data_IF_150128300069
#
_entry.id   IF_150128300069
#
_cell.length_a   1.000
_cell.length_b   1.000
_cell.length_c   1.000
_cell.angle_alpha   90.00
_cell.angle_beta   90.00
_cell.angle_gamma   90.00
#
_symmetry.space_group_name_H-M   'P 1'
#
loop_
_entity.id
_entity.type
_entity.pdbx_description
1 polymer ?
#
# COMPACT_ATOMS: atom_id res chain seq x y z
N UNK A 1 5.60 36.40 -31.10
CA UNK A 1 5.40 35.52 -30.66
C UNK A 1 6.18 34.55 -30.38
N UNK A 2 7.61 34.66 -29.52
CA UNK A 2 8.76 33.56 -29.65
C UNK A 2 8.33 32.79 -28.14
N UNK A 3 8.06 31.78 -28.38
CA UNK A 3 8.11 31.02 -27.23
C UNK A 3 9.52 30.79 -26.89
N UNK A 4 10.21 31.33 -25.67
CA UNK A 4 11.38 30.62 -25.01
C UNK A 4 11.36 29.26 -24.34
N UNK A 5 12.44 28.44 -24.91
CA UNK A 5 12.10 26.96 -24.05
C UNK A 5 12.70 27.20 -22.89
N UNK A 6 12.05 26.59 -21.98
CA UNK A 6 12.32 26.28 -20.95
C UNK A 6 13.54 25.81 -20.13
N UNK A 7 14.81 26.09 -19.73
CA UNK A 7 15.36 25.03 -19.80
C UNK A 7 15.55 24.61 -18.79
N UNK A 8 15.60 23.03 -18.96
CA UNK A 8 15.52 21.95 -18.06
C UNK A 8 16.97 22.26 -17.19
N UNK A 9 17.12 22.77 -16.13
CA UNK A 9 18.26 23.14 -15.00
C UNK A 9 17.77 21.65 -14.11
N UNK A 10 18.39 20.54 -14.66
CA UNK A 10 18.05 19.24 -13.22
C UNK A 10 18.92 20.52 -12.22
N UNK A 11 18.09 20.87 -11.35
CA UNK A 11 18.48 20.89 -9.73
C UNK A 11 18.89 19.69 -8.90
N UNK A 12 19.45 19.52 -8.08
CA UNK A 12 19.86 18.59 -7.53
C UNK A 12 19.00 18.82 -6.23
N UNK A 13 18.04 17.90 -6.38
CA UNK A 13 17.71 18.14 -5.18
C UNK A 13 17.79 17.99 -3.87
N UNK A 14 18.35 18.78 -3.20
CA UNK A 14 18.89 18.95 -1.52
C UNK A 14 17.82 18.53 -1.02
N UNK A 15 17.53 17.45 -0.41
CA UNK A 15 16.49 16.83 0.82
C UNK A 15 16.37 18.01 2.18
N UNK A 16 14.84 18.70 1.87
CA UNK A 16 14.94 19.19 2.85
C UNK A 16 13.19 18.86 3.57
N UNK A 17 13.78 18.57 4.68
CA UNK A 17 12.44 17.96 5.85
C UNK A 17 11.56 18.74 5.64
N UNK A 18 10.24 18.13 5.91
CA UNK A 18 8.91 18.55 5.80
C UNK A 18 8.70 19.91 6.75
N UNK A 19 7.70 20.60 6.72
CA UNK A 19 7.99 21.74 7.77
C UNK A 19 9.33 22.61 7.65
N UNK A 20 10.54 22.58 6.41
CA UNK A 20 11.60 23.19 6.25
C UNK A 20 10.97 24.24 5.16
N UNK A 21 11.75 25.82 5.20
CA UNK A 21 12.08 26.49 4.06
C UNK A 21 13.19 26.56 3.96
N UNK A 22 13.53 27.14 2.37
CA UNK A 22 14.21 27.72 1.96
C UNK A 22 14.41 28.94 1.30
N UNK A 23 15.52 30.04 1.73
CA UNK A 23 15.15 30.72 1.07
C UNK A 23 14.98 31.14 -0.40
N UNK A 24 13.88 31.76 -1.30
CA UNK A 24 14.04 31.43 -3.06
C UNK A 24 14.96 32.35 -3.48
N UNK A 25 15.43 32.09 -4.84
CA UNK A 25 16.50 32.52 -5.05
C UNK A 25 16.89 34.38 -5.51
N UNK A 26 14.86 34.92 -5.18
CA UNK A 26 14.65 36.29 -5.91
C UNK A 26 14.94 36.08 -7.20
N UNK A 27 14.54 34.83 -7.58
CA UNK A 27 14.16 35.13 -9.67
C UNK A 27 12.89 35.36 -9.83
N UNK A 28 13.01 37.03 -10.69
CA UNK A 28 12.19 37.57 -10.86
C UNK A 28 11.17 36.30 -12.21
N UNK A 29 9.89 36.20 -11.89
CA UNK A 29 9.15 35.14 -12.59
C UNK A 29 8.42 36.08 -13.56
N UNK A 30 8.05 37.73 -13.35
CA UNK A 30 6.40 38.21 -13.91
C UNK A 30 7.52 40.04 -13.46
N UNK A 31 7.15 40.47 -14.53
CA UNK A 31 7.67 41.89 -14.88
C UNK A 31 6.00 42.63 -15.04
N UNK A 32 5.66 43.87 -14.65
CA UNK A 32 4.05 43.57 -14.67
C UNK A 32 3.82 45.29 -14.62
N UNK A 33 2.90 45.88 -15.31
CA UNK A 33 2.42 47.26 -15.07
C UNK A 33 1.07 46.96 -13.99
N UNK A 34 0.48 47.56 -12.95
CA UNK A 34 -0.57 47.50 -12.60
C UNK A 34 -0.47 46.80 -11.12
N UNK A 35 -1.89 46.45 -10.69
CA UNK A 35 -1.58 45.84 -9.15
C UNK A 35 -2.56 44.30 -9.18
N UNK A 36 -1.89 43.43 -10.72
CA UNK A 36 -1.73 42.20 -10.64
C UNK A 36 -1.40 41.69 -9.74
N UNK A 37 -2.17 40.35 -8.90
CA UNK A 37 -1.64 39.24 -7.92
C UNK A 37 -1.32 37.95 -8.40
N UNK A 38 -0.03 37.37 -8.28
CA UNK A 38 0.20 35.88 -8.88
C UNK A 38 0.28 35.30 -7.55
N UNK A 39 -0.25 34.00 -7.79
CA UNK A 39 -0.30 33.52 -6.49
C UNK A 39 0.69 31.95 -7.73
N UNK A 40 1.43 31.03 -6.94
CA UNK A 40 1.92 29.95 -7.48
C UNK A 40 1.07 28.52 -6.67
N UNK A 41 0.80 27.57 -7.78
CA UNK A 41 -0.32 26.02 -7.22
C UNK A 41 1.66 25.47 -6.68
N UNK A 42 1.02 24.79 -5.22
CA UNK A 42 1.82 23.79 -5.17
C UNK A 42 2.09 22.80 -6.08
N UNK A 43 3.21 22.21 -5.97
CA UNK A 43 3.51 21.03 -6.85
C UNK A 43 4.27 19.52 -6.21
N UNK A 44 3.27 18.60 -6.51
CA UNK A 44 4.67 17.15 -6.14
C UNK A 44 5.54 16.72 -6.29
N UNK A 45 6.50 16.69 -5.40
CA UNK A 45 7.67 16.71 -5.03
C UNK A 45 8.18 15.13 -5.33
N UNK A 46 9.09 14.38 -4.50
CA UNK A 46 9.44 12.99 -4.19
C UNK A 46 8.62 12.39 -3.39
N UNK A 47 8.69 13.44 -2.06
CA UNK A 47 8.21 13.02 -0.86
C UNK A 47 6.97 13.46 -0.55
N UNK A 48 7.03 15.05 -0.87
CA UNK A 48 6.08 16.09 0.01
C UNK A 48 5.75 16.58 -1.45
N UNK A 49 4.77 17.66 -1.08
CA UNK A 49 4.35 19.06 -2.28
C UNK A 49 5.46 19.61 -1.51
N UNK A 50 5.71 20.37 -2.43
CA UNK A 50 6.14 21.87 -2.50
C UNK A 50 5.58 23.11 -3.04
N UNK A 51 5.65 23.63 -1.76
CA UNK A 51 4.79 24.79 -1.93
C UNK A 51 5.91 26.67 -2.52
N UNK A 52 5.34 27.21 -3.06
CA UNK A 52 6.11 28.27 -3.59
C UNK A 52 5.76 29.40 -3.41
N UNK A 53 6.15 30.52 -2.47
CA UNK A 53 5.94 31.84 -2.10
C UNK A 53 6.27 32.72 -2.76
N UNK A 54 5.18 33.71 -2.76
CA UNK A 54 6.16 34.74 -4.53
C UNK A 54 5.74 36.35 -3.87
N UNK A 55 6.57 36.81 -3.72
CA UNK A 55 6.63 37.99 -3.39
C UNK A 55 6.76 39.53 -4.47
N UNK A 56 6.70 40.47 -4.26
CA UNK A 56 6.62 41.52 -5.11
C UNK A 56 7.60 42.93 -4.53
N UNK A 57 8.26 43.09 -5.62
CA UNK A 57 8.95 44.66 -5.05
C UNK A 57 8.65 45.62 -6.43
N UNK A 58 8.83 46.83 -6.26
CA UNK A 58 9.28 47.79 -7.62
C UNK A 58 10.20 47.25 -8.38
N UNK A 59 9.78 47.16 -9.64
CA UNK A 59 10.47 47.06 -10.81
C UNK A 59 11.83 47.68 -11.02
N UNK A 60 12.74 47.14 -11.02
CA UNK A 60 13.68 48.18 -12.03
C UNK A 60 13.91 47.94 -13.13
N UNK A 61 13.32 47.20 -14.13
CA UNK A 61 13.04 47.47 -15.68
C UNK A 61 11.99 48.64 -16.35
N UNK A 62 12.62 49.12 -16.82
CA UNK A 62 11.89 50.06 -17.83
C UNK A 62 10.40 49.41 -18.58
N UNK A 63 9.90 50.21 -18.45
CA UNK A 63 8.27 50.08 -18.78
C UNK A 63 7.50 49.31 -17.92
N UNK A 64 7.97 48.74 -16.65
CA UNK A 64 7.22 48.23 -15.70
C UNK A 64 6.98 48.41 -14.34
N UNK A 65 5.90 48.29 -13.11
CA UNK A 65 6.26 48.70 -12.15
C UNK A 65 6.56 48.06 -11.15
N UNK A 66 6.13 46.51 -11.19
CA UNK A 66 5.81 45.87 -10.34
C UNK A 66 7.22 43.92 -10.92
N UNK A 67 7.93 43.73 -10.36
CA UNK A 67 8.63 42.78 -10.60
C UNK A 67 8.45 41.41 -9.17
N UNK A 68 7.62 40.42 -9.78
CA UNK A 68 6.88 39.53 -8.77
C UNK A 68 8.61 38.17 -9.13
N UNK A 69 8.67 37.93 -7.82
CA UNK A 69 9.61 37.18 -7.75
C UNK A 69 9.70 35.87 -6.53
N UNK A 70 10.29 34.80 -6.95
CA UNK A 70 10.16 33.78 -6.28
C UNK A 70 11.10 33.71 -4.73
N UNK A 71 10.02 34.01 -3.42
CA UNK A 71 10.51 34.44 -1.92
C UNK A 71 11.05 33.31 -0.87
N UNK A 72 10.59 32.08 -0.97
CA UNK A 72 10.69 30.75 -0.38
C UNK A 72 9.79 29.85 -0.95
N UNK A 73 10.71 28.62 -0.94
CA UNK A 73 9.93 27.19 -1.01
C UNK A 73 10.42 26.37 -0.12
N UNK A 74 9.05 26.17 0.77
CA UNK A 74 8.96 25.16 1.29
C UNK A 74 8.39 23.62 1.25
N UNK A 75 8.57 22.70 1.63
CA UNK A 75 7.62 21.66 2.03
C UNK A 75 6.68 21.78 2.52
N UNK A 76 5.23 21.08 1.86
CA UNK A 76 4.06 20.46 2.67
C UNK A 76 4.58 19.43 3.60
N UNK A 77 3.27 19.15 4.57
CA UNK A 77 3.26 17.72 5.12
C UNK A 77 1.97 17.18 4.28
N UNK A 78 2.16 17.71 3.34
CA UNK A 78 1.43 16.49 2.23
C UNK A 78 2.46 15.68 1.52
N UNK A 79 2.17 14.26 1.45
CA UNK A 79 3.09 13.18 0.94
C UNK A 79 2.07 13.19 -0.50
N UNK A 80 3.13 12.89 -1.46
CA UNK A 80 2.90 12.64 -2.82
C UNK A 80 2.53 11.35 -3.19
N UNK A 81 1.76 11.22 -4.40
CA UNK A 81 0.98 10.14 -5.18
C UNK A 81 1.52 8.71 -4.78
N UNK A 82 3.11 9.39 -4.61
CA UNK A 82 3.99 7.68 -4.73
C UNK A 82 3.82 7.24 -3.54
N UNK A 83 4.11 8.37 -2.21
CA UNK A 83 4.58 7.98 -1.09
C UNK A 83 2.79 7.07 -0.36
N UNK A 84 1.68 8.17 -0.92
CA UNK A 84 0.69 7.46 -0.94
C UNK A 84 0.59 6.32 -0.84
N UNK A 85 0.76 6.15 -2.24
CA UNK A 85 -0.05 4.71 -3.11
C UNK A 85 1.12 3.35 -2.70
N UNK A 86 2.89 3.31 -2.35
CA UNK A 86 3.62 2.70 -1.06
C UNK A 86 3.09 2.34 -0.20
N UNK A 87 2.25 3.78 0.87
CA UNK A 87 1.72 3.09 2.08
C UNK A 87 0.48 2.61 2.28
N UNK A 88 -0.51 2.68 1.26
CA UNK A 88 -1.47 1.90 0.66
C UNK A 88 -1.74 0.93 0.41
N UNK A 89 -0.53 0.49 -0.28
CA UNK A 89 -0.18 -1.20 -0.58
C UNK A 89 0.27 -1.38 0.25
N UNK A 90 1.30 -1.09 1.15
CA UNK A 90 1.74 -1.83 2.45
C UNK A 90 0.70 -2.17 3.56
N UNK A 91 -0.39 -1.07 3.84
CA UNK A 91 -1.45 -1.72 4.31
C UNK A 91 -2.62 -2.59 4.37
N UNK A 92 -2.70 -2.66 2.32
CA UNK A 92 -3.03 -3.76 1.87
C UNK A 92 -2.33 -5.17 2.44
N UNK A 93 -1.21 -5.14 2.14
CA UNK A 93 -0.34 -6.58 2.28
C UNK A 93 -0.94 -6.84 4.03
N UNK A 94 -0.40 -6.13 4.70
CA UNK A 94 -1.11 -6.27 6.32
C UNK A 94 -2.29 -6.78 5.94
N UNK A 95 -3.35 -6.71 5.52
CA UNK A 95 -4.56 -6.81 5.39
C UNK A 95 -4.95 -8.21 4.96
N UNK A 96 -4.42 -8.61 3.99
CA UNK A 96 -4.48 -9.40 3.05
C UNK A 96 -3.71 -10.67 3.98
N UNK A 97 -2.28 -10.74 4.46
CA UNK A 97 -1.28 -11.43 5.40
C UNK A 97 -2.58 -11.65 7.01
N UNK A 98 -3.07 -10.35 7.54
CA UNK A 98 -3.82 -10.91 8.29
C UNK A 98 -5.49 -11.97 7.45
N UNK A 99 -5.94 -11.35 6.70
CA UNK A 99 -6.94 -12.09 6.74
C UNK A 99 -6.98 -13.84 5.68
N UNK A 100 -5.88 -14.19 5.68
CA UNK A 100 -5.14 -15.35 5.21
C UNK A 100 -4.87 -16.50 6.14
N UNK A 101 -4.74 -15.74 7.32
CA UNK A 101 -4.54 -16.47 8.98
C UNK A 101 -6.26 -16.62 9.22
N UNK A 102 -6.15 -18.12 8.49
CA UNK A 102 -7.72 -18.89 8.56
C UNK A 102 -7.83 -19.29 10.01
N UNK A 103 -9.17 -19.19 10.31
CA UNK A 103 -9.83 -19.75 11.41
C UNK A 103 -10.17 -20.93 11.58
N UNK A 104 -9.98 -21.65 12.45
CA UNK A 104 -10.00 -23.04 12.78
C UNK A 104 -11.65 -23.43 12.14
N UNK A 105 -13.01 -22.57 12.25
CA UNK A 105 -13.88 -23.29 11.61
C UNK A 105 -14.01 -23.18 9.79
N UNK A 106 -13.29 -21.74 9.61
CA UNK A 106 -12.96 -22.49 7.95
C UNK A 106 -12.59 -23.38 7.67
N UNK A 107 -11.30 -24.26 8.01
CA UNK A 107 -10.69 -24.90 7.51
C UNK A 107 -11.32 -26.42 8.25
N UNK A 108 -11.74 -26.35 9.29
CA UNK A 108 -12.72 -27.64 9.81
C UNK A 108 -13.94 -28.07 9.51
N UNK A 109 -14.53 -27.18 8.82
CA UNK A 109 -16.36 -27.22 8.15
C UNK A 109 -16.36 -28.38 7.69
N UNK A 110 -15.29 -28.46 6.49
CA UNK A 110 -15.14 -30.22 5.84
C UNK A 110 -15.04 -31.45 6.64
N UNK A 111 -13.59 -31.70 7.27
CA UNK A 111 -13.16 -31.95 8.42
C UNK A 111 -14.30 -33.24 9.69
N UNK A 112 -15.12 -31.81 9.54
CA UNK A 112 -16.73 -32.52 10.57
C UNK A 112 -17.68 -32.94 10.08
N UNK A 113 -17.66 -32.92 9.02
CA UNK A 113 -18.66 -33.64 7.86
C UNK A 113 -17.88 -35.15 7.35
N UNK A 114 -16.65 -35.23 7.43
CA UNK A 114 -15.98 -36.37 6.68
C UNK A 114 -15.79 -37.82 7.68
N UNK A 115 -16.50 -37.99 8.81
CA UNK A 115 -16.61 -38.79 9.64
C UNK A 115 -15.20 -39.28 9.88
N UNK A 116 -14.87 -40.84 10.33
CA UNK A 116 -13.68 -41.68 10.87
C UNK A 116 -12.38 -41.39 10.01
N UNK A 117 -12.26 -40.52 9.02
CA UNK A 117 -11.22 -40.80 7.61
C UNK A 117 -9.79 -39.90 8.88
N UNK A 118 -8.97 -40.98 8.98
CA UNK A 118 -7.35 -40.65 9.70
C UNK A 118 -6.83 -39.52 9.14
N UNK A 119 -6.79 -39.56 7.97
CA UNK A 119 -6.08 -38.59 6.86
C UNK A 119 -6.57 -38.52 5.65
N UNK A 120 -6.35 -37.09 4.92
CA UNK A 120 -6.86 -36.92 3.37
C UNK A 120 -6.05 -35.57 3.26
N UNK A 121 -6.36 -35.16 1.70
CA UNK A 121 -6.04 -33.74 1.08
C UNK A 121 -7.07 -33.11 1.06
N UNK A 122 -7.23 -31.70 1.16
CA UNK A 122 -8.39 -30.72 0.57
C UNK A 122 -7.96 -29.83 0.05
N UNK A 123 -9.04 -29.14 -0.71
CA UNK A 123 -8.79 -28.24 -1.59
C UNK A 123 -9.72 -26.98 -1.49
N UNK A 124 -9.91 -25.65 -1.36
CA UNK A 124 -10.49 -24.37 -1.51
C UNK A 124 -10.06 -23.61 -1.99
N UNK A 125 -11.18 -22.79 -2.54
CA UNK A 125 -10.94 -21.36 -3.37
C UNK A 125 -11.79 -20.87 -2.75
N UNK A 126 -11.37 -19.68 -2.43
CA UNK A 126 -11.99 -18.77 -1.47
C UNK A 126 -11.99 -17.06 -2.59
N UNK A 127 -13.11 -16.79 -2.99
CA UNK A 127 -13.23 -14.97 -3.42
C UNK A 127 -13.62 -13.86 -2.51
N UNK A 128 -12.67 -12.93 -2.57
CA UNK A 128 -12.94 -11.96 -1.05
C UNK A 128 -12.82 -10.67 -1.56
N UNK A 129 -13.53 -9.23 -1.35
CA UNK A 129 -12.75 -7.96 -1.50
C UNK A 129 -12.66 -7.45 0.27
N UNK A 130 -11.93 -6.47 0.18
CA UNK A 130 -11.42 -6.13 0.87
C UNK A 130 -11.30 -5.18 0.63
N UNK A 131 -11.29 -3.57 1.73
CA UNK A 131 -10.96 -2.17 1.37
C UNK A 131 -10.63 -1.61 2.74
N UNK A 132 -10.13 -0.33 2.55
CA UNK A 132 -9.86 0.73 3.67
C UNK A 132 -10.43 1.85 2.90
N UNK A 133 -10.76 2.77 3.87
CA UNK A 133 -11.14 4.24 3.18
C UNK A 133 -10.22 5.29 4.43
N UNK A 134 -10.13 6.71 3.63
CA UNK A 134 -9.19 7.57 4.60
C UNK A 134 -7.72 8.00 3.92
N UNK A 135 -7.03 7.65 4.95
CA UNK A 135 -5.61 8.45 4.23
C UNK A 135 -4.98 7.03 3.38
N UNK A 136 -4.56 6.38 3.44
CA UNK A 136 -3.96 5.22 2.66
C UNK A 136 -5.02 4.10 2.37
N UNK A 137 -6.20 4.91 1.63
CA UNK A 137 -6.79 4.10 1.09
C UNK A 137 -7.44 3.05 -0.49
N UNK A 138 -7.11 2.20 0.17
CA UNK A 138 -7.27 1.15 -1.25
C UNK A 138 -8.62 -0.27 -1.02
N UNK A 139 -8.87 -0.23 -2.27
CA UNK A 139 -9.86 -1.72 -2.46
C UNK A 139 -8.78 -2.54 -2.96
N UNK A 140 -9.46 -4.19 -3.33
CA UNK A 140 -8.59 -5.25 -3.25
C UNK A 140 -9.95 -6.21 -3.38
N UNK A 141 -9.69 -6.70 -4.44
CA UNK A 141 -10.84 -8.06 -4.92
C UNK A 141 -9.96 -9.38 -5.41
N UNK A 142 -9.89 -10.33 -4.37
CA UNK A 142 -9.13 -11.47 -4.92
C UNK A 142 -9.70 -12.51 -4.41
N UNK A 143 -8.83 -13.76 -5.10
CA UNK A 143 -9.35 -14.89 -5.04
C UNK A 143 -7.93 -15.81 -4.54
N UNK A 144 -7.95 -16.54 -3.77
CA UNK A 144 -7.18 -17.45 -2.79
C UNK A 144 -7.40 -18.85 -3.14
N UNK A 145 -6.48 -19.86 -3.92
CA UNK A 145 -6.02 -21.14 -3.53
C UNK A 145 -5.47 -21.99 -2.33
N UNK A 146 -6.20 -23.12 -1.93
CA UNK A 146 -5.22 -23.59 -0.80
C UNK A 146 -5.86 -25.23 -0.88
N UNK A 147 -4.37 -25.94 -0.91
CA UNK A 147 -4.16 -26.89 -1.14
C UNK A 147 -3.82 -27.07 0.54
N UNK A 148 -4.65 -28.54 0.67
CA UNK A 148 -3.51 -28.89 2.32
C UNK A 148 -4.09 -30.15 2.30
N UNK A 149 -3.34 -31.24 3.43
CA UNK A 149 -3.25 -32.32 3.73
C UNK A 149 -3.60 -32.59 5.13
N UNK A 150 -3.99 -33.16 5.96
CA UNK A 150 -4.42 -33.54 7.29
C UNK A 150 -4.02 -35.06 7.61
N UNK A 151 -3.85 -35.50 8.98
CA UNK A 151 -3.55 -36.82 9.50
C UNK A 151 -3.97 -36.45 10.97
N UNK A 152 -4.74 -37.67 11.45
CA UNK A 152 -5.02 -37.58 12.83
C UNK A 152 -4.39 -38.19 13.29
N UNK A 153 -3.05 -37.61 14.03
CA UNK A 153 -2.16 -38.13 14.99
C UNK A 153 -2.50 -38.65 16.31
N UNK A 154 -3.68 -38.22 16.82
CA UNK A 154 -4.00 -38.57 18.20
C UNK A 154 -5.50 -39.11 18.19
N UNK A 155 -6.05 -40.20 18.73
CA UNK A 155 -7.54 -40.38 18.68
C UNK A 155 -8.00 -40.83 19.50
N UNK A 156 -8.73 -40.37 21.15
CA UNK A 156 -8.71 -41.17 22.22
C UNK A 156 -10.39 -40.89 21.98
N UNK A 157 -10.71 -41.22 23.16
CA UNK A 157 -12.34 -40.98 23.69
C UNK A 157 -12.50 -39.27 24.56
N UNK A 158 -11.44 -38.79 24.57
CA UNK A 158 -11.39 -37.54 25.16
C UNK A 158 -11.10 -36.61 24.25
N UNK A 159 -9.72 -36.80 23.27
CA UNK A 159 -9.24 -35.61 22.52
C UNK A 159 -9.11 -36.69 20.94
N UNK A 160 -8.63 -36.19 20.00
CA UNK A 160 -9.05 -35.63 18.78
C UNK A 160 -8.09 -34.76 17.91
N UNK A 161 -6.67 -35.47 18.06
CA UNK A 161 -5.46 -34.11 17.34
C UNK A 161 -5.48 -34.73 15.83
N UNK A 162 -5.76 -33.48 15.15
CA UNK A 162 -5.07 -33.15 13.73
C UNK A 162 -3.95 -32.57 13.41
N UNK A 163 -2.60 -33.01 12.65
CA UNK A 163 -2.01 -32.20 12.04
C UNK A 163 -1.55 -32.24 10.50
N UNK A 164 -1.05 -30.87 10.16
CA UNK A 164 -1.01 -31.12 8.75
C UNK A 164 -0.69 -29.21 7.88
N UNK A 165 -0.42 -29.62 7.17
CA UNK A 165 0.01 -28.25 6.07
C UNK A 165 -0.79 -27.83 5.00
N UNK A 166 -0.76 -26.86 4.95
CA UNK A 166 -1.69 -26.41 3.36
C UNK A 166 -0.65 -24.97 2.55
N UNK A 167 -0.47 -25.03 1.51
CA UNK A 167 -0.23 -24.37 0.48
C UNK A 167 -1.09 -23.24 -0.09
N UNK A 168 -0.64 -22.14 -0.44
CA UNK A 168 -1.73 -21.31 -0.50
C UNK A 168 -1.23 -20.25 -1.38
N UNK A 169 -2.13 -19.88 -2.36
CA UNK A 169 -1.89 -18.87 -3.37
C UNK A 169 -3.26 -18.19 -3.35
N UNK A 170 -2.93 -16.56 -4.01
CA UNK A 170 -3.49 -15.53 -3.74
C UNK A 170 -3.18 -14.74 -4.50
N UNK A 171 -4.33 -14.37 -5.55
CA UNK A 171 -4.15 -13.21 -6.62
C UNK A 171 -5.51 -12.38 -6.54
N UNK A 172 -5.08 -11.03 -6.36
CA UNK A 172 -5.39 -9.93 -6.18
C UNK A 172 -5.49 -8.71 -7.28
N UNK A 173 -6.09 -7.84 -7.64
CA UNK A 173 -6.51 -6.89 -8.03
C UNK A 173 -6.82 -5.59 -6.97
N UNK A 174 -5.91 -4.64 -7.31
CA UNK A 174 -6.07 -3.29 -6.32
C UNK A 174 -6.51 -1.99 -6.86
N UNK A 175 -6.95 -1.00 -6.14
CA UNK A 175 -7.76 0.02 -6.45
C UNK A 175 -6.67 0.91 -5.31
N UNK A 176 -6.07 1.82 -5.78
CA UNK A 176 -5.64 3.14 -5.15
C UNK A 176 -6.57 4.38 -5.89
N UNK A 177 -6.29 5.46 -5.12
CA UNK A 177 -6.48 6.82 -5.36
C UNK A 177 -6.37 7.20 -6.67
N UNK A 178 -5.46 7.04 -7.11
CA UNK A 178 -4.78 7.58 -8.40
C UNK A 178 -4.46 6.49 -9.65
N UNK A 179 -5.06 5.77 -9.34
CA UNK A 179 -4.50 4.31 -10.33
C UNK A 179 -5.05 3.07 -9.40
N UNK A 180 -4.32 1.76 -10.01
CA UNK A 180 -4.41 0.40 -9.44
C UNK A 180 -2.95 -0.58 -9.84
N UNK A 181 -3.10 -1.48 -9.14
CA UNK A 181 -2.35 -2.46 -9.13
C UNK A 181 -2.95 -4.21 -8.77
N UNK A 182 -1.91 -4.49 -9.06
CA UNK A 182 -1.99 -6.33 -8.84
C UNK A 182 -1.08 -6.77 -7.81
N UNK A 183 -1.57 -7.83 -7.16
CA UNK A 183 -1.15 -7.89 -5.95
C UNK A 183 -1.48 -9.55 -5.99
N UNK A 184 -0.14 -10.60 -5.50
CA UNK A 184 -0.36 -12.13 -4.97
C UNK A 184 0.42 -12.57 -3.71
N UNK A 185 0.05 -13.66 -3.71
CA UNK A 185 0.69 -14.54 -2.07
C UNK A 185 0.34 -15.80 -2.26
N UNK A 186 2.22 -16.33 -2.02
CA UNK A 186 2.20 -17.31 -1.73
C UNK A 186 2.46 -17.79 -0.26
N UNK A 187 1.88 -18.89 0.03
CA UNK A 187 2.30 -19.37 1.54
C UNK A 187 2.29 -20.92 1.69
N UNK A 188 2.92 -20.98 3.12
CA UNK A 188 3.09 -22.14 3.05
C UNK A 188 2.58 -21.95 4.68
N UNK A 189 1.40 -23.18 5.45
CA UNK A 189 0.94 -22.90 6.42
C UNK A 189 1.96 -24.56 7.27
N UNK A 190 1.35 -24.65 8.42
CA UNK A 190 1.44 -25.82 9.59
C UNK A 190 0.59 -25.91 10.41
N UNK A 191 0.32 -26.49 11.01
CA UNK A 191 -1.01 -26.78 12.03
C UNK A 191 -1.49 -27.45 12.90
N UNK A 192 -1.63 -27.28 13.99
CA UNK A 192 -2.00 -28.53 14.71
C UNK A 192 -2.86 -28.13 15.97
N UNK A 193 -4.02 -28.84 15.42
CA UNK A 193 -5.42 -28.87 15.82
C UNK A 193 -5.80 -30.12 16.95
N UNK A 194 -6.09 -29.97 18.35
CA UNK A 194 -7.09 -30.37 19.20
C UNK A 194 -8.13 -30.41 19.29
N UNK A 195 -9.40 -30.84 19.33
CA UNK A 195 -10.75 -31.17 19.85
C UNK A 195 -11.00 -32.17 20.56
N UNK A 196 -11.35 -31.23 21.98
CA UNK A 196 -11.91 -32.70 22.77
C UNK A 196 -13.44 -32.70 22.49
N UNK A 197 -13.53 -34.09 23.13
CA UNK A 197 -14.90 -34.47 23.12
C UNK A 197 -16.21 -33.48 24.23
N UNK A 198 -15.42 -32.63 24.83
CA UNK A 198 -16.69 -31.87 25.42
C UNK A 198 -17.13 -30.53 24.62
N UNK A 199 -16.37 -30.25 23.45
CA UNK A 199 -16.18 -29.55 22.38
C UNK A 199 -15.45 -27.92 22.64
N UNK A 200 -14.18 -28.31 23.67
CA UNK A 200 -13.23 -27.11 23.12
C UNK A 200 -12.44 -27.31 22.29
N UNK A 201 -11.68 -26.52 21.89
CA UNK A 201 -10.22 -26.81 20.89
C UNK A 201 -9.19 -26.23 20.99
N UNK A 202 -8.02 -26.69 20.56
CA UNK A 202 -7.04 -25.67 20.59
C UNK A 202 -6.70 -25.68 19.21
N UNK A 203 -6.53 -24.42 17.94
CA UNK A 203 -5.81 -24.50 16.91
C UNK A 203 -4.64 -23.45 17.26
N UNK A 204 -3.36 -23.93 17.47
CA UNK A 204 -2.38 -23.03 16.45
C UNK A 204 -1.66 -23.53 15.10
N UNK A 205 -1.62 -22.61 14.37
CA UNK A 205 -1.24 -22.22 13.06
C UNK A 205 0.04 -21.49 13.16
N UNK A 206 1.03 -22.05 12.49
CA UNK A 206 2.20 -21.36 11.93
C UNK A 206 2.42 -21.08 10.42
N UNK A 207 2.71 -19.75 9.73
CA UNK A 207 2.64 -19.59 8.44
C UNK A 207 3.95 -18.89 7.97
N UNK A 208 4.07 -18.98 7.31
CA UNK A 208 5.40 -18.09 6.24
C UNK A 208 4.71 -17.84 5.02
N UNK A 209 4.81 -16.30 4.50
CA UNK A 209 4.03 -16.09 3.14
C UNK A 209 5.00 -15.22 2.72
N UNK A 210 4.94 -14.63 1.17
CA UNK A 210 5.75 -13.91 0.51
C UNK A 210 4.61 -13.55 -0.43
N UNK A 211 4.38 -12.17 -0.43
CA UNK A 211 3.35 -10.88 -0.87
C UNK A 211 4.24 -10.52 -1.88
N UNK A 212 3.82 -9.68 -3.46
CA UNK A 212 4.21 -9.22 -4.45
C UNK A 212 3.24 -8.19 -4.89
N UNK A 213 3.64 -7.27 -4.98
CA UNK A 213 2.68 -6.16 -5.44
C UNK A 213 3.00 -5.38 -6.69
N UNK A 214 2.48 -5.03 -7.52
CA UNK A 214 2.62 -3.88 -8.91
C UNK A 214 1.68 -3.02 -8.92
N UNK A 215 2.30 -2.06 -9.22
CA UNK A 215 1.38 -0.57 -9.18
C UNK A 215 1.54 0.38 -10.48
N UNK A 216 0.38 1.07 -10.82
CA UNK A 216 0.40 1.93 -11.69
C UNK A 216 -0.33 3.43 -11.20
N UNK A 217 0.27 4.34 -11.00
CA UNK A 217 -0.44 5.43 -10.30
C UNK A 217 -0.18 6.69 -11.28
N UNK A 218 -0.99 7.64 -11.06
CA UNK A 218 -0.67 8.69 -11.95
C UNK A 218 -0.95 10.20 -10.62
N UNK A 219 0.02 11.15 -10.99
CA UNK A 219 0.29 12.11 -10.00
C UNK A 219 -0.39 13.13 -10.39
N UNK A 220 -0.53 14.13 -9.84
CA UNK A 220 -1.23 15.71 -9.85
C UNK A 220 -1.11 16.45 -11.25
N UNK A 221 0.16 15.91 -11.86
CA UNK A 221 0.32 16.35 -13.63
C UNK A 221 0.54 15.09 -14.35
N UNK A 222 -0.75 14.77 -14.48
CA UNK A 222 -1.15 13.33 -15.11
C UNK A 222 0.36 12.35 -15.73
N UNK A 223 1.72 12.47 -15.07
CA UNK A 223 2.33 11.72 -15.17
C UNK A 223 2.24 10.43 -14.81
N UNK A 224 2.58 9.17 -15.12
CA UNK A 224 2.56 7.49 -15.03
C UNK A 224 4.01 6.92 -13.73
N UNK A 225 3.74 6.69 -13.21
CA UNK A 225 4.17 6.23 -12.08
C UNK A 225 4.44 4.55 -11.39
N UNK A 226 5.16 3.87 -11.62
CA UNK A 226 5.15 2.51 -11.70
C UNK A 226 5.61 2.14 -10.63
N UNK A 227 5.68 1.15 -10.01
CA UNK A 227 6.46 0.74 -8.62
C UNK A 227 6.19 -0.67 -8.56
N UNK A 228 6.75 -1.74 -7.55
CA UNK A 228 7.13 -3.29 -7.45
C UNK A 228 7.26 -3.06 -6.16
N UNK A 229 7.20 -3.98 -5.23
CA UNK A 229 7.87 -4.59 -4.25
C UNK A 229 7.48 -6.00 -3.36
N UNK A 230 8.45 -6.61 -3.18
CA UNK A 230 7.67 -7.75 -1.82
C UNK A 230 7.88 -7.70 -0.82
N UNK A 231 7.13 -8.29 0.16
CA UNK A 231 7.01 -8.42 1.70
C UNK A 231 7.42 -9.80 1.90
N UNK A 232 7.66 -9.84 2.88
CA UNK A 232 8.02 -11.66 3.61
C UNK A 232 7.03 -11.55 4.68
N UNK A 233 5.73 -12.16 4.81
CA UNK A 233 5.10 -12.31 6.27
C UNK A 233 5.12 -13.44 6.92
N UNK A 234 5.45 -13.78 8.71
CA UNK A 234 5.57 -14.43 9.09
C UNK A 234 4.01 -14.78 10.28
N UNK A 235 3.70 -15.67 10.65
CA UNK A 235 2.54 -15.57 11.58
C UNK A 235 2.56 -16.88 12.03
N UNK A 236 2.23 -16.48 13.47
CA UNK A 236 2.15 -17.67 14.73
C UNK A 236 0.57 -16.86 15.28
N UNK A 237 -0.58 -18.43 14.84
CA UNK A 237 -1.78 -17.43 15.68
C UNK A 237 -1.59 -19.29 16.96
N UNK A 238 -2.80 -18.68 18.21
CA UNK A 238 -3.65 -20.11 18.75
C UNK A 238 -4.79 -19.56 18.52
N UNK A 239 -5.72 -20.11 18.91
CA UNK A 239 -7.00 -19.80 18.99
C UNK A 239 -8.14 -21.07 20.03
#
# INVERSE_FOLDING_TARGET
NQRQPCAKKHQKDNYVPAGDSTEGTGLVLASVNGSGTFTAKDREGTLFYTHYDLASKASETTGFTTDWYLDKIAHTDQTTTSVDTILSANALNYHTWRTENDKLLKRMGELRQNGDDAKGTWFRVQGSKIGRNGRFDFTNKYTTYQLGYDEVTKNTSSVKRYQGFALSYTDGNSGYRSGSGDNSSKAISFYNTEIGSKGHYLDVVFKISNMDNDFTVYDTNSNKITGNFNNTGVALSAE
#
